data_IF_573201818613
#
_entry.id   IF_573201818613
#
_cell.length_a   1.000
_cell.length_b   1.000
_cell.length_c   1.000
_cell.angle_alpha   90.00
_cell.angle_beta   90.00
_cell.angle_gamma   90.00
#
_symmetry.space_group_name_H-M   'P 1'
#
loop_
_entity.id
_entity.type
_entity.pdbx_description
1 polymer ?
#
# COMPACT_ATOMS: atom_id res chain seq x y z
N UNK A 1 0.20 0.35 -19.15
CA UNK A 1 -0.78 1.01 -18.59
C UNK A 1 -0.46 1.90 -16.80
N UNK A 2 -0.31 2.75 -16.99
CA UNK A 2 -0.08 3.92 -15.40
C UNK A 2 -0.61 3.35 -14.20
N UNK A 3 -0.10 3.04 -13.00
CA UNK A 3 -0.94 2.31 -12.14
C UNK A 3 -1.23 0.69 -12.24
N UNK A 4 -0.62 0.08 -13.37
CA UNK A 4 -0.66 -1.61 -13.62
C UNK A 4 0.23 -2.11 -13.34
N UNK A 5 0.80 -2.61 -12.10
CA UNK A 5 1.56 -3.40 -11.86
C UNK A 5 1.62 -4.89 -12.38
N UNK A 6 3.10 -5.93 -11.99
CA UNK A 6 3.62 -6.77 -12.98
C UNK A 6 2.05 -7.87 -12.25
N UNK A 7 1.77 -8.07 -11.50
CA UNK A 7 0.53 -8.53 -10.38
C UNK A 7 -0.70 -8.65 -10.65
N UNK A 8 -1.07 -7.40 -10.89
CA UNK A 8 -2.21 -7.26 -11.71
C UNK A 8 -2.37 -7.27 -13.16
N UNK A 9 -1.55 -6.75 -14.16
CA UNK A 9 -1.58 -7.34 -15.58
C UNK A 9 -1.12 -8.70 -15.63
N UNK A 10 -0.87 -9.71 -14.38
CA UNK A 10 -1.42 -10.65 -14.72
C UNK A 10 -2.65 -11.62 -13.70
N UNK A 11 -2.93 -10.97 -13.17
CA UNK A 11 -4.21 -11.43 -12.60
C UNK A 11 -5.58 -11.50 -13.58
N UNK A 12 -5.14 -9.59 -14.60
CA UNK A 12 -6.07 -9.40 -15.58
C UNK A 12 -6.01 -10.57 -16.75
N UNK A 13 -4.80 -10.95 -17.09
CA UNK A 13 -4.35 -11.85 -17.75
C UNK A 13 -4.69 -13.06 -17.57
N UNK A 14 -4.86 -13.82 -16.33
CA UNK A 14 -4.86 -15.03 -16.22
C UNK A 14 -6.36 -15.51 -16.09
N UNK A 15 -7.43 -14.14 -15.19
CA UNK A 15 -8.82 -14.22 -14.47
C UNK A 15 -9.76 -14.21 -15.49
N UNK A 16 -9.52 -12.38 -16.34
CA UNK A 16 -10.10 -12.64 -17.48
C UNK A 16 -9.88 -13.19 -18.58
N UNK A 17 -8.83 -13.18 -19.41
CA UNK A 17 -8.22 -13.75 -20.41
C UNK A 17 -7.74 -15.08 -20.46
N UNK A 18 -8.16 -15.64 -19.42
CA UNK A 18 -7.44 -17.44 -19.82
C UNK A 18 -6.05 -17.62 -20.07
N UNK A 19 -4.89 -16.34 -19.86
CA UNK A 19 -3.34 -16.79 -20.12
C UNK A 19 -3.15 -17.69 -19.03
N UNK A 20 -2.08 -18.36 -20.11
CA UNK A 20 -1.29 -19.00 -19.41
C UNK A 20 -0.48 -18.54 -18.21
N UNK A 21 -0.75 -17.68 -16.96
CA UNK A 21 0.26 -16.62 -16.10
C UNK A 21 -0.58 -17.17 -14.77
N UNK A 22 0.82 -17.01 -14.17
CA UNK A 22 -0.12 -17.25 -12.54
C UNK A 22 0.08 -15.79 -11.66
N UNK A 23 -1.02 -14.58 -11.36
CA UNK A 23 -0.87 -13.52 -10.64
C UNK A 23 -0.37 -14.79 -9.01
N UNK A 24 0.86 -13.93 -8.68
CA UNK A 24 1.85 -13.86 -7.74
C UNK A 24 1.77 -13.19 -6.19
N UNK A 25 0.56 -13.53 -6.05
CA UNK A 25 0.02 -12.75 -4.41
C UNK A 25 0.58 -12.99 -3.27
N UNK A 26 0.79 -12.49 -2.28
CA UNK A 26 0.84 -13.47 -0.97
C UNK A 26 0.54 -14.85 -0.40
N UNK A 27 -0.51 -15.07 -1.06
CA UNK A 27 -1.09 -16.43 -1.23
C UNK A 27 0.29 -17.48 -1.84
N UNK A 28 0.09 -17.41 -3.07
CA UNK A 28 0.73 -17.78 -3.86
C UNK A 28 2.50 -17.88 -3.87
N UNK A 29 2.65 -17.07 -3.67
CA UNK A 29 4.26 -16.46 -3.22
C UNK A 29 4.40 -17.61 -1.69
N UNK A 30 3.70 -17.52 -0.74
CA UNK A 30 4.10 -18.53 0.48
C UNK A 30 3.61 -19.78 0.13
N UNK A 31 3.08 -20.52 -0.90
CA UNK A 31 2.65 -21.85 -1.57
C UNK A 31 4.15 -21.94 -1.86
N UNK A 32 4.69 -21.15 -3.00
CA UNK A 32 5.67 -22.00 -3.68
C UNK A 32 7.04 -21.26 -2.46
N UNK A 33 6.80 -20.70 -1.64
CA UNK A 33 8.18 -20.12 -0.91
C UNK A 33 8.32 -22.14 -0.39
N UNK A 34 7.00 -22.59 0.35
CA UNK A 34 6.96 -23.84 0.93
C UNK A 34 7.45 -24.61 0.46
N UNK A 35 6.70 -25.24 -0.95
CA UNK A 35 6.52 -26.21 -1.94
C UNK A 35 8.00 -26.25 -2.31
N UNK A 36 8.53 -25.71 -2.52
CA UNK A 36 9.56 -25.43 -3.74
C UNK A 36 11.33 -24.81 -2.55
N UNK A 37 11.13 -24.56 -1.23
CA UNK A 37 11.69 -24.36 -0.22
C UNK A 37 12.55 -22.79 -0.95
N UNK A 38 11.60 -22.00 -1.27
CA UNK A 38 12.42 -20.78 -1.93
C UNK A 38 12.04 -19.77 -0.30
N UNK A 39 13.36 -18.92 -0.30
CA UNK A 39 13.37 -18.07 0.92
C UNK A 39 12.78 -16.46 0.37
N UNK A 40 11.88 -16.10 0.94
CA UNK A 40 11.69 -14.65 0.26
C UNK A 40 12.33 -13.63 0.59
N UNK A 41 13.51 -14.04 1.65
CA UNK A 41 14.70 -13.14 1.74
C UNK A 41 15.75 -13.39 0.52
N UNK A 42 15.80 -14.39 -0.28
CA UNK A 42 16.51 -14.06 -0.90
C UNK A 42 16.45 -13.40 -2.53
N UNK A 43 17.31 -12.37 -2.92
CA UNK A 43 17.22 -11.69 -3.72
C UNK A 43 16.43 -12.02 -4.83
N UNK A 44 17.04 -13.28 -4.94
CA UNK A 44 16.33 -13.76 -6.81
C UNK A 44 14.83 -14.58 -6.70
N UNK A 45 14.05 -14.20 -5.32
CA UNK A 45 13.33 -14.81 -5.09
C UNK A 45 11.80 -14.62 -6.18
N UNK A 46 11.90 -13.45 -6.88
CA UNK A 46 10.79 -13.39 -7.74
C UNK A 46 11.40 -14.00 -9.42
N UNK A 47 12.27 -14.24 -9.50
CA UNK A 47 13.26 -14.60 -10.27
C UNK A 47 12.72 -16.25 -10.48
N UNK A 48 13.36 -16.56 -9.56
CA UNK A 48 12.80 -18.47 -8.99
C UNK A 48 11.17 -18.91 -9.17
N UNK A 49 10.74 -18.24 -8.44
CA UNK A 49 9.42 -17.86 -8.55
C UNK A 49 8.51 -17.86 -10.17
N UNK A 50 8.95 -17.16 -10.76
CA UNK A 50 8.48 -16.88 -12.47
C UNK A 50 9.09 -17.82 -13.25
N UNK A 51 10.15 -18.54 -12.70
CA UNK A 51 11.23 -19.35 -13.55
C UNK A 51 10.21 -21.14 -13.32
N UNK A 52 9.16 -21.09 -12.31
CA UNK A 52 8.72 -22.20 -11.88
C UNK A 52 7.06 -21.66 -12.32
N UNK A 53 6.31 -20.73 -12.51
CA UNK A 53 5.10 -20.35 -12.90
C UNK A 53 5.21 -20.22 -14.89
N UNK A 54 6.18 -19.89 -15.02
CA UNK A 54 6.67 -20.14 -16.68
C UNK A 54 6.53 -21.89 -17.14
N UNK A 55 6.79 -22.92 -16.28
CA UNK A 55 7.23 -24.21 -16.29
C UNK A 55 5.52 -24.95 -15.99
N UNK A 56 4.48 -24.01 -15.48
CA UNK A 56 3.21 -24.75 -15.43
C UNK A 56 2.88 -24.78 -16.62
N UNK A 57 1.83 -26.14 -17.13
CA UNK A 57 1.07 -26.47 -18.36
C UNK A 57 0.17 -25.09 -18.70
N UNK A 58 0.96 -25.14 -20.07
CA UNK A 58 -0.74 -24.10 -20.68
C UNK A 58 -2.36 -25.30 -20.95
N UNK A 59 -3.42 -24.93 -20.02
CA UNK A 59 -4.31 -25.54 -20.45
C UNK A 59 -5.35 -24.70 -20.71
N UNK A 60 -6.25 -25.35 -20.84
CA UNK A 60 -7.95 -24.81 -21.43
C UNK A 60 -8.52 -23.84 -19.91
N UNK A 61 -7.72 -24.51 -18.80
CA UNK A 61 -8.61 -23.62 -17.20
C UNK A 61 -7.27 -23.02 -16.91
N UNK A 62 -6.54 -22.26 -17.55
CA UNK A 62 -5.78 -21.61 -16.98
C UNK A 62 -6.22 -20.57 -15.57
N UNK A 63 -7.22 -19.71 -16.31
CA UNK A 63 -8.03 -19.56 -14.63
C UNK A 63 -8.09 -19.55 -13.73
N UNK A 64 -8.91 -20.91 -13.41
CA UNK A 64 -8.96 -21.86 -12.45
C UNK A 64 -7.81 -22.17 -11.51
N UNK A 65 -6.58 -22.38 -12.64
CA UNK A 65 -5.48 -22.88 -12.13
C UNK A 65 -4.87 -21.86 -11.05
N UNK A 66 -4.78 -20.62 -11.62
CA UNK A 66 -4.33 -19.74 -10.71
C UNK A 66 -5.49 -18.80 -9.43
N UNK A 67 -6.96 -19.30 -9.51
CA UNK A 67 -7.75 -18.94 -8.70
C UNK A 67 -7.72 -19.78 -7.65
N UNK A 68 -7.24 -21.37 -8.04
CA UNK A 68 -7.37 -22.22 -6.89
C UNK A 68 -5.84 -22.29 -6.17
N UNK A 69 -4.93 -21.91 -6.76
CA UNK A 69 -3.34 -21.71 -6.28
C UNK A 69 -3.62 -20.14 -5.53
N UNK A 70 -4.26 -18.76 -5.31
CA UNK A 70 -4.46 -18.56 -4.10
C UNK A 70 -5.90 -19.12 -3.10
N UNK A 71 -6.88 -19.63 -3.70
CA UNK A 71 -7.35 -20.07 -3.15
C UNK A 71 -6.71 -21.16 -1.71
N UNK A 72 -6.40 -22.14 -2.32
CA UNK A 72 -5.18 -23.15 -1.49
C UNK A 72 -4.21 -22.57 -0.79
N UNK A 73 -3.75 -21.72 -0.75
CA UNK A 73 -2.84 -20.73 -0.32
C UNK A 73 -3.32 -19.51 0.75
N UNK A 74 -5.09 -19.50 0.85
CA UNK A 74 -5.77 -18.95 1.82
C UNK A 74 -6.67 -19.94 2.65
N UNK A 75 -6.96 -21.18 1.92
CA UNK A 75 -7.41 -22.13 2.90
C UNK A 75 -6.72 -22.89 3.23
N UNK A 76 -5.75 -23.77 2.84
CA UNK A 76 -5.25 -24.81 3.27
C UNK A 76 -3.99 -24.34 3.73
N UNK A 77 -3.09 -23.75 2.92
CA UNK A 77 -1.30 -23.36 3.20
C UNK A 77 -1.33 -21.97 3.67
N UNK A 78 -2.24 -21.86 5.04
CA UNK A 78 -2.18 -20.56 6.03
C UNK A 78 -0.92 -20.64 6.22
N UNK A 79 -1.05 -19.08 6.68
CA UNK A 79 0.42 -18.00 7.40
C UNK A 79 0.72 -18.83 8.39
N UNK A 80 -0.45 -19.04 9.60
CA UNK A 80 -0.35 -19.95 10.87
C UNK A 80 -0.90 -21.01 10.35
N UNK A 81 -0.14 -22.08 11.52
CA UNK A 81 -1.06 -23.39 10.82
C UNK A 81 -1.71 -23.90 10.24
N UNK A 82 -0.96 -24.24 9.06
CA UNK A 82 -1.30 -24.39 7.42
C UNK A 82 -1.67 -25.97 7.77
N UNK A 83 -3.11 -26.50 7.31
CA UNK A 83 -3.46 -27.65 7.10
C UNK A 83 -2.95 -28.59 6.42
N UNK A 84 -1.71 -29.23 6.90
CA UNK A 84 -0.51 -29.90 6.17
C UNK A 84 -1.09 -31.72 6.17
N UNK A 85 -2.20 -31.83 7.06
CA UNK A 85 -2.59 -32.79 7.54
C UNK A 85 -3.53 -33.53 5.97
N UNK A 86 -4.49 -32.55 5.54
CA UNK A 86 -4.95 -32.79 4.17
C UNK A 86 -4.68 -31.85 3.01
N UNK A 87 -3.55 -31.87 3.37
CA UNK A 87 -2.85 -30.97 2.21
C UNK A 87 -2.41 -32.62 1.25
N UNK A 88 -2.96 -31.82 -0.45
CA UNK A 88 -2.81 -33.03 -1.05
C UNK A 88 -1.87 -32.89 -1.92
N UNK A 89 -0.30 -31.43 -1.99
CA UNK A 89 0.43 -31.24 -1.99
C UNK A 89 1.88 -31.84 -1.04
N UNK A 90 0.93 -32.17 -0.27
CA UNK A 90 2.11 -32.51 1.25
C UNK A 90 3.71 -33.32 0.62
N UNK A 91 3.25 -34.66 -0.13
CA UNK A 91 4.37 -35.24 -0.46
C UNK A 91 5.43 -35.06 -1.25
N UNK A 92 4.90 -34.12 -1.49
CA UNK A 92 5.75 -32.97 -2.63
C UNK A 92 6.30 -31.59 -1.85
N UNK A 93 5.94 -31.49 -0.72
CA UNK A 93 6.17 -30.37 -0.25
C UNK A 93 7.67 -29.92 0.54
N UNK A 94 9.00 -29.46 -0.17
CA UNK A 94 10.23 -29.76 0.70
C UNK A 94 10.26 -28.88 2.19
N UNK A 95 8.97 -27.71 2.28
CA UNK A 95 8.73 -27.24 3.47
C UNK A 95 8.67 -28.58 4.36
N UNK A 96 7.64 -29.46 4.38
CA UNK A 96 7.58 -30.14 5.00
C UNK A 96 8.17 -31.58 5.56
N UNK A 97 8.55 -32.08 4.49
CA UNK A 97 9.20 -33.05 4.39
C UNK A 97 10.76 -32.53 4.76
N UNK A 98 11.26 -31.76 5.10
CA UNK A 98 12.16 -31.22 5.59
C UNK A 98 11.76 -30.64 7.60
N UNK A 99 10.83 -31.13 7.64
CA UNK A 99 10.49 -30.78 8.92
C UNK A 99 10.36 -29.37 9.92
N UNK A 100 10.56 -28.72 9.05
CA UNK A 100 10.98 -26.90 8.99
C UNK A 100 9.80 -26.57 10.49
N UNK A 101 10.24 -25.59 11.37
CA UNK A 101 9.12 -25.09 12.01
C UNK A 101 8.33 -23.51 11.77
N UNK A 102 6.95 -23.64 11.66
CA UNK A 102 6.31 -22.16 11.28
C UNK A 102 6.96 -20.71 11.99
N UNK A 103 7.65 -21.21 12.94
CA UNK A 103 8.32 -19.52 13.63
C UNK A 103 9.34 -18.86 12.55
N UNK A 104 8.66 -17.79 12.13
CA UNK A 104 8.62 -16.87 11.95
C UNK A 104 8.20 -15.86 11.82
N UNK A 105 7.52 -15.22 13.32
CA UNK A 105 6.68 -13.75 13.27
C UNK A 105 7.95 -13.14 12.44
N UNK A 106 7.44 -12.53 10.95
CA UNK A 106 8.54 -11.31 10.65
C UNK A 106 8.12 -10.39 11.79
N UNK A 107 8.74 -9.88 12.27
CA UNK A 107 9.00 -8.51 13.43
C UNK A 107 8.92 -7.22 12.42
N UNK A 108 7.27 -6.69 11.94
CA UNK A 108 7.24 -5.59 11.07
C UNK A 108 7.83 -4.62 11.82
N UNK A 109 9.11 -4.17 11.61
CA UNK A 109 9.49 -2.97 12.10
C UNK A 109 9.06 -1.34 11.64
N UNK A 110 7.98 -1.31 11.94
CA UNK A 110 7.22 0.48 12.06
C UNK A 110 8.36 1.46 12.19
N UNK A 111 8.62 2.57 10.74
CA UNK A 111 9.87 3.49 11.04
C UNK A 111 8.17 4.48 11.60
N UNK A 112 8.37 5.55 12.74
CA UNK A 112 7.90 6.26 13.19
C UNK A 112 8.21 7.62 12.93
N UNK A 113 7.40 8.14 11.82
CA UNK A 113 7.61 9.59 11.39
C UNK A 113 7.08 10.55 12.15
N UNK A 114 7.67 11.88 11.93
CA UNK A 114 6.94 12.95 12.33
C UNK A 114 6.91 13.78 11.17
N UNK A 115 6.00 14.58 10.91
CA UNK A 115 5.11 15.71 9.28
C UNK A 115 4.22 16.62 10.12
N UNK A 116 4.84 17.96 9.53
CA UNK A 116 3.82 19.02 9.57
C UNK A 116 3.45 19.03 8.07
N UNK A 117 2.11 19.53 7.78
CA UNK A 117 1.39 19.53 7.05
C UNK A 117 1.12 21.15 6.94
N UNK A 118 0.62 21.85 5.88
CA UNK A 118 0.78 22.80 5.47
C UNK A 118 -0.70 23.17 4.86
N UNK A 119 -1.85 23.68 5.28
CA UNK A 119 -3.28 23.82 4.24
C UNK A 119 -3.08 25.29 4.27
N UNK A 120 -3.05 24.99 2.89
CA UNK A 120 -3.69 27.17 2.32
C UNK A 120 -5.24 26.83 1.96
N UNK A 121 -6.05 27.35 3.08
CA UNK A 121 -7.62 27.41 2.76
C UNK A 121 -8.21 29.32 2.42
N UNK A 122 -9.06 28.72 1.46
CA UNK A 122 -10.05 30.05 1.15
C UNK A 122 -11.03 30.08 1.49
N UNK A 123 -11.12 30.82 2.67
CA UNK A 123 -12.86 30.82 3.72
C UNK A 123 -13.95 31.03 2.93
N UNK A 124 -13.66 32.20 1.68
CA UNK A 124 -15.01 32.36 0.93
C UNK A 124 -15.67 31.31 0.29
N UNK A 125 -14.39 30.32 -0.39
CA UNK A 125 -14.88 29.46 -1.54
C UNK A 125 -14.76 28.01 -0.78
N UNK A 126 -14.72 27.60 0.49
CA UNK A 126 -14.27 26.49 1.08
C UNK A 126 -13.50 25.69 0.13
N UNK A 127 -11.98 26.38 -0.45
CA UNK A 127 -11.86 25.72 -1.07
C UNK A 127 -10.15 25.30 0.11
N UNK A 128 -9.43 24.11 -0.20
CA UNK A 128 -7.98 24.00 -0.17
C UNK A 128 -6.77 23.67 -1.32
N UNK A 129 -6.11 24.53 -0.99
CA UNK A 129 -4.67 24.67 -1.87
C UNK A 129 -4.12 22.78 -2.13
N UNK A 130 -3.95 22.43 -2.81
CA UNK A 130 -2.92 20.95 -2.95
C UNK A 130 -2.13 21.10 -4.24
N UNK A 131 -1.16 20.56 -4.46
CA UNK A 131 0.00 20.20 -5.00
C UNK A 131 0.37 18.75 -5.22
N UNK A 132 1.34 18.66 -6.25
CA UNK A 132 1.69 16.98 -6.33
C UNK A 132 2.70 16.78 -5.21
N UNK A 133 2.76 15.95 -4.26
CA UNK A 133 3.33 15.74 -3.40
C UNK A 133 5.33 15.39 -4.14
N UNK A 134 5.66 15.89 -3.88
CA UNK A 134 7.58 15.24 -4.43
C UNK A 134 8.09 15.03 -3.28
N UNK A 135 7.87 15.42 -1.97
CA UNK A 135 8.92 15.35 -0.46
C UNK A 135 8.61 13.66 0.23
N UNK A 136 7.19 13.20 -0.47
CA UNK A 136 6.93 11.83 0.63
C UNK A 136 7.32 10.63 -0.81
N UNK A 137 7.71 9.89 -0.80
CA UNK A 137 7.88 8.55 -1.81
C UNK A 137 6.89 7.80 -1.84
N UNK A 138 6.19 7.65 -0.37
CA UNK A 138 5.07 6.68 -0.58
C UNK A 138 3.75 6.92 -1.25
N UNK A 139 3.97 8.32 -1.28
CA UNK A 139 2.66 9.15 -2.00
C UNK A 139 3.31 10.60 -2.82
N UNK A 140 4.34 9.97 -3.89
CA UNK A 140 4.81 10.74 -5.24
C UNK A 140 3.67 10.88 -6.26
N UNK A 141 3.60 11.67 -6.76
CA UNK A 141 2.63 12.46 -7.59
C UNK A 141 1.28 12.51 -7.47
N UNK A 142 0.79 11.94 -5.89
CA UNK A 142 -0.48 12.60 -5.34
C UNK A 142 -0.65 13.68 -4.72
N UNK A 143 -1.93 14.37 -5.32
CA UNK A 143 -2.31 15.67 -4.56
C UNK A 143 -2.44 15.96 -2.82
N UNK A 144 -1.85 16.18 -2.42
CA UNK A 144 -1.97 16.91 -0.99
C UNK A 144 -1.47 17.99 -0.77
N UNK A 145 -1.80 18.62 0.38
CA UNK A 145 -1.24 19.26 1.26
C UNK A 145 0.55 19.48 1.05
N UNK A 146 0.79 20.92 1.25
CA UNK A 146 2.60 21.10 1.50
C UNK A 146 2.90 19.77 2.70
N UNK A 147 3.86 19.10 2.41
CA UNK A 147 4.36 18.35 3.86
C UNK A 147 5.77 18.12 3.94
N UNK A 148 6.12 18.35 5.26
CA UNK A 148 7.46 18.71 5.40
C UNK A 148 7.74 17.68 6.73
N UNK A 149 8.96 16.55 6.96
CA UNK A 149 9.58 15.61 8.13
C UNK A 149 10.18 16.65 7.98
N UNK A 150 9.64 16.17 10.03
CA UNK A 150 10.35 16.94 10.96
C UNK A 150 11.17 16.33 11.61
N UNK A 151 12.53 16.54 11.54
CA UNK A 151 13.87 15.93 12.55
C UNK A 151 14.11 16.27 14.23
N UNK A 152 13.52 17.07 14.21
CA UNK A 152 13.75 17.71 15.95
C UNK A 152 12.56 18.33 16.71
N UNK A 153 12.59 18.37 17.78
CA UNK A 153 11.56 18.80 18.42
C UNK A 153 10.61 19.63 17.90
N UNK A 154 9.22 19.69 17.87
CA UNK A 154 7.91 19.99 17.48
C UNK A 154 7.98 21.45 18.39
N UNK A 155 8.19 22.44 17.46
CA UNK A 155 7.83 23.83 17.51
C UNK A 155 6.31 23.84 17.04
N UNK A 156 5.34 24.07 17.94
CA UNK A 156 3.52 23.88 17.37
C UNK A 156 3.59 25.35 16.95
N UNK A 157 4.52 26.40 17.13
CA UNK A 157 4.18 28.07 17.22
C UNK A 157 5.11 28.13 15.65
N UNK A 158 4.59 28.03 14.40
CA UNK A 158 5.04 28.32 13.18
C UNK A 158 4.48 29.70 13.19
N UNK A 159 5.83 30.82 12.88
CA UNK A 159 4.73 32.07 12.40
C UNK A 159 4.25 31.74 11.32
N UNK A 160 3.05 32.63 11.03
CA UNK A 160 2.11 32.65 9.83
C UNK A 160 0.83 31.69 9.66
N UNK A 161 1.54 30.31 10.52
CA UNK A 161 0.02 29.41 10.68
C UNK A 161 -0.23 29.08 11.81
N UNK A 162 -1.45 28.92 12.11
CA UNK A 162 -2.57 28.07 12.83
C UNK A 162 -1.98 26.57 12.87
N UNK A 163 -1.98 26.47 14.37
CA UNK A 163 -2.62 24.94 14.72
C UNK A 163 -3.52 24.22 14.32
N UNK A 164 -3.69 23.08 13.66
CA UNK A 164 -5.46 22.50 13.84
C UNK A 164 -5.25 21.38 15.13
N UNK A 165 -4.48 20.72 14.46
CA UNK A 165 -4.62 19.36 15.87
C UNK A 165 -3.47 18.69 15.41
N UNK A 166 -3.07 17.46 16.46
CA UNK A 166 -2.28 16.46 15.83
C UNK A 166 -2.88 15.31 15.74
N UNK A 167 -2.56 14.43 14.91
CA UNK A 167 -2.94 12.90 14.54
C UNK A 167 -2.33 11.67 14.04
N UNK A 168 -2.65 10.55 14.51
CA UNK A 168 -1.74 9.28 14.05
C UNK A 168 -2.45 8.86 12.65
N UNK A 169 -1.88 8.46 12.06
CA UNK A 169 -1.95 7.81 10.51
C UNK A 169 -0.69 6.54 9.88
N UNK A 170 -1.32 5.88 9.41
CA UNK A 170 -0.13 4.65 9.02
C UNK A 170 -0.27 4.24 8.00
N UNK A 171 0.80 4.18 6.43
CA UNK A 171 1.14 4.15 5.65
C UNK A 171 1.83 2.80 5.39
N UNK A 172 1.63 1.90 4.71
CA UNK A 172 2.72 0.66 5.18
C UNK A 172 2.99 0.51 6.62
N UNK A 173 4.60 0.55 6.31
CA UNK A 173 5.23 0.45 7.92
C UNK A 173 5.54 1.62 8.24
N UNK A 174 5.36 2.74 7.76
CA UNK A 174 5.67 3.87 8.33
C UNK A 174 4.23 4.39 9.35
N UNK A 175 4.24 4.45 10.38
CA UNK A 175 3.67 5.20 11.77
C UNK A 175 4.42 6.54 11.70
N UNK A 176 3.16 6.95 10.92
CA UNK A 176 3.00 9.00 10.93
C UNK A 176 2.05 9.88 12.36
N UNK A 177 2.88 10.42 12.63
CA UNK A 177 2.69 11.61 13.80
C UNK A 177 2.56 12.97 13.55
N UNK A 178 1.50 13.58 13.05
CA UNK A 178 0.81 14.49 11.72
C UNK A 178 0.74 15.76 12.25
N UNK A 179 1.48 16.99 12.60
CA UNK A 179 0.76 18.06 12.88
C UNK A 179 0.16 19.00 11.94
N UNK A 180 -1.01 19.20 11.70
CA UNK A 180 -1.77 20.00 11.27
C UNK A 180 -2.22 21.40 11.40
N UNK A 181 -1.32 22.12 10.21
CA UNK A 181 -1.38 23.56 10.34
C UNK A 181 -2.03 24.24 8.50
N UNK A 182 -2.71 25.41 9.42
CA UNK A 182 -3.33 26.04 8.05
C UNK A 182 -3.17 27.40 8.16
N UNK A 183 -3.49 28.42 7.18
CA UNK A 183 -3.97 29.52 6.97
C UNK A 183 -4.78 29.65 5.88
N UNK A 184 -5.72 30.98 6.44
CA UNK A 184 -6.46 31.41 6.23
C UNK A 184 -5.81 32.39 4.39
N UNK A 185 -6.21 32.34 3.39
CA UNK A 185 -5.59 33.52 1.89
C UNK A 185 -6.69 33.28 1.10
N UNK A 186 -6.60 34.86 0.51
CA UNK A 186 -7.14 34.60 -1.07
C UNK A 186 -6.09 33.83 -1.93
N UNK A 187 -5.03 34.26 -2.17
CA UNK A 187 -4.47 33.60 -3.06
C UNK A 187 -3.77 32.47 -3.03
N UNK A 188 -3.28 31.26 -4.20
CA UNK A 188 -2.90 29.91 -3.31
C UNK A 188 -0.90 30.01 -3.77
N UNK A 189 -0.21 29.41 -3.47
CA UNK A 189 1.25 29.33 -3.90
C UNK A 189 1.20 29.39 -5.28
N UNK A 190 2.39 29.51 -5.95
CA UNK A 190 2.29 28.98 -7.92
C UNK A 190 1.97 27.73 -8.13
N UNK A 191 2.46 26.74 -7.72
CA UNK A 191 2.24 25.32 -7.61
C UNK A 191 1.55 24.84 -7.50
N UNK A 192 0.66 25.37 -6.97
CA UNK A 192 -0.80 24.62 -5.99
C UNK A 192 -1.79 25.06 -6.84
N UNK A 193 -3.41 24.28 -6.87
CA UNK A 193 -4.48 24.42 -7.24
C UNK A 193 -5.46 23.99 -6.06
N UNK A 194 -6.37 25.47 -6.33
CA UNK A 194 -7.55 24.83 -5.86
C UNK A 194 -8.14 24.08 -5.88
N UNK A 195 -8.75 23.16 -4.49
CA UNK A 195 -10.15 21.64 -4.53
C UNK A 195 -10.79 22.08 -3.58
N UNK A 196 -12.15 22.10 -3.99
CA UNK A 196 -13.44 21.74 -2.74
C UNK A 196 -13.29 21.28 -2.27
N UNK A 197 -13.75 21.67 -0.75
CA UNK A 197 -13.39 20.56 0.81
C UNK A 197 -14.71 19.94 0.32
N UNK A 198 -15.64 20.47 0.11
CA UNK A 198 -17.02 19.50 -0.06
C UNK A 198 -16.88 18.45 -1.15
N UNK A 199 -16.28 18.44 -2.52
CA UNK A 199 -16.23 17.58 -3.45
C UNK A 199 -14.97 16.73 -3.22
N UNK A 200 -14.32 15.55 -2.81
CA UNK A 200 -13.24 15.42 -2.41
C UNK A 200 -12.63 14.25 -3.45
N UNK A 201 -13.84 13.54 -3.92
CA UNK A 201 -13.77 12.63 -5.06
C UNK A 201 -13.00 13.23 -6.19
N UNK A 202 -12.08 13.68 -6.63
CA UNK A 202 -10.71 14.06 -7.94
C UNK A 202 -10.17 13.03 -7.82
N UNK A 203 -9.89 12.94 -9.08
CA UNK A 203 -8.65 11.71 -9.58
C UNK A 203 -7.19 11.94 -8.92
N UNK A 204 -6.95 11.72 -8.24
CA UNK A 204 -5.37 11.17 -7.63
C UNK A 204 -5.64 12.04 -6.33
N UNK A 205 -6.43 12.42 -5.50
CA UNK A 205 -6.37 12.50 -3.91
C UNK A 205 -6.68 11.00 -3.17
N UNK A 206 -5.40 10.91 -2.85
CA UNK A 206 -5.30 9.60 -1.98
C UNK A 206 -6.00 9.98 -0.38
N UNK A 207 -7.33 8.47 -0.08
CA UNK A 207 -7.51 8.50 1.30
C UNK A 207 -6.78 9.22 2.41
N UNK A 208 -5.38 9.45 2.61
CA UNK A 208 -5.03 10.39 3.53
C UNK A 208 -5.04 11.67 3.61
N UNK A 209 -5.12 11.58 2.00
CA UNK A 209 -5.27 13.73 1.42
C UNK A 209 -7.09 13.93 2.17
N UNK A 210 -8.21 12.84 1.75
CA UNK A 210 -9.03 12.88 2.46
C UNK A 210 -9.76 13.17 3.80
N UNK A 211 -8.45 12.38 4.72
CA UNK A 211 -9.03 12.88 5.82
C UNK A 211 -8.28 14.17 6.16
N UNK A 212 -7.33 14.69 5.55
CA UNK A 212 -6.99 16.02 5.97
C UNK A 212 -8.08 16.54 5.49
N UNK A 213 -8.97 16.40 4.79
CA UNK A 213 -10.37 17.22 3.93
C UNK A 213 -11.59 17.37 5.30
N UNK A 214 -11.59 16.24 5.73
CA UNK A 214 -12.30 15.99 7.61
C UNK A 214 -12.29 17.11 8.29
N UNK A 215 -11.12 16.84 8.85
CA UNK A 215 -10.14 17.42 9.76
C UNK A 215 -10.28 19.30 8.97
N UNK A 216 -10.22 19.83 8.37
CA UNK A 216 -10.27 21.25 8.16
C UNK A 216 -11.44 21.47 7.72
N UNK A 217 -12.32 20.57 7.25
CA UNK A 217 -13.88 21.11 7.22
C UNK A 217 -14.47 21.70 8.18
N UNK A 218 -13.92 21.57 9.63
CA UNK A 218 -14.13 21.43 10.71
C UNK A 218 -14.48 23.72 11.08
N UNK A 219 -13.32 23.96 10.81
CA UNK A 219 -13.13 25.28 10.25
C UNK A 219 -13.84 26.01 9.65
N UNK A 220 -15.13 25.66 9.36
CA UNK A 220 -16.08 26.29 7.75
C UNK A 220 -17.49 26.19 8.69
N UNK A 221 -17.64 25.85 10.13
CA UNK A 221 -18.84 25.49 10.80
C UNK A 221 -19.15 26.43 11.69
#
# INVERSE_FOLDING_TARGET
MPGVGEYTANSLSALAHNKACIPVDGNVKRVFSRLFLIYESNKNFHKEVKKITNKLPNTNRNADLAEALMEFGATVCKPKNPLCGICNLKNYCKFYNKKISFSAKKKYYFKEKKFNIYCYLNKKNKKIALTKNKNLSFLANFKMPEAQMVISNNNLRIKGWNYLCNYKNNISNIKMNINLFYKFTKNKPKKFTWYSIDRPNVAFIPSFTKKIFKKVKKLYV
#
